data_IF_520297708947
#
_entry.id   IF_520297708947
#
_cell.length_a   1.000
_cell.length_b   1.000
_cell.length_c   1.000
_cell.angle_alpha   90.00
_cell.angle_beta   90.00
_cell.angle_gamma   90.00
#
_symmetry.space_group_name_H-M   'P 1'
#
loop_
_entity.id
_entity.type
_entity.pdbx_description
1 polymer ?
#
# COMPACT_ATOMS: atom_id res chain seq x y z
N UNK A 1 -0.33 22.16 15.95
CA UNK A 1 -0.15 20.82 14.82
C UNK A 1 1.14 20.75 14.29
N UNK A 2 2.11 19.91 14.62
CA UNK A 2 3.51 19.42 13.90
C UNK A 2 2.99 18.69 12.78
N UNK A 3 3.41 18.89 11.30
CA UNK A 3 3.08 18.59 9.90
C UNK A 3 4.05 17.20 9.88
N UNK A 4 3.42 16.26 8.98
CA UNK A 4 4.01 14.76 9.17
C UNK A 4 5.12 15.10 8.23
N UNK A 5 6.29 14.59 8.41
CA UNK A 5 7.55 14.32 7.88
C UNK A 5 7.31 13.09 6.94
N UNK A 6 7.31 12.69 6.11
CA UNK A 6 7.30 11.50 5.32
C UNK A 6 8.46 10.60 5.39
N UNK A 7 9.50 11.53 5.36
CA UNK A 7 10.66 10.62 6.10
C UNK A 7 11.23 10.20 7.13
N UNK A 8 10.88 11.07 8.03
CA UNK A 8 10.55 10.44 9.37
C UNK A 8 9.54 9.64 9.93
N UNK A 9 8.79 9.78 9.18
CA UNK A 9 7.81 8.70 8.89
C UNK A 9 8.09 7.10 8.47
N UNK A 10 8.83 7.33 6.86
CA UNK A 10 9.18 6.05 6.79
C UNK A 10 10.67 5.57 7.59
N UNK A 11 11.36 6.05 7.94
CA UNK A 11 12.37 5.90 9.09
C UNK A 11 11.82 5.11 10.34
N UNK A 12 10.97 5.57 11.02
CA UNK A 12 10.19 5.23 12.61
C UNK A 12 9.74 4.22 12.40
N UNK A 13 9.15 3.82 10.99
CA UNK A 13 8.29 2.64 10.59
C UNK A 13 9.39 1.46 9.63
N UNK A 14 10.40 2.16 9.72
CA UNK A 14 11.37 0.42 9.40
C UNK A 14 10.66 0.71 7.63
N UNK A 15 10.70 1.23 6.68
CA UNK A 15 10.21 1.16 5.48
C UNK A 15 11.43 2.06 4.82
N UNK A 16 11.92 0.83 3.56
CA UNK A 16 13.20 1.12 2.69
C UNK A 16 12.81 2.38 1.98
N UNK A 17 11.76 2.64 2.07
CA UNK A 17 12.13 3.88 0.93
C UNK A 17 10.57 4.64 0.66
N UNK A 18 10.43 5.65 -0.17
CA UNK A 18 9.07 5.85 -0.82
C UNK A 18 9.66 7.11 -1.90
N UNK A 19 8.56 6.91 -2.68
CA UNK A 19 8.16 7.90 -3.72
C UNK A 19 6.90 8.67 -3.49
N UNK A 20 7.02 9.96 -4.21
CA UNK A 20 6.02 10.48 -4.27
C UNK A 20 5.46 11.32 -5.87
N UNK A 21 4.43 11.03 -6.47
CA UNK A 21 3.78 11.10 -7.97
C UNK A 21 2.99 11.83 -7.74
N UNK A 22 2.58 12.88 -8.77
CA UNK A 22 1.70 14.36 -9.15
C UNK A 22 0.81 13.07 -10.48
N UNK A 23 -0.69 13.72 -9.82
CA UNK A 23 -1.59 13.15 -10.42
C UNK A 23 -1.33 13.18 -11.65
N UNK A 24 -0.90 14.64 -12.69
CA UNK A 24 -0.55 15.01 -13.40
C UNK A 24 0.06 13.77 -14.37
N UNK A 25 1.22 13.55 -13.74
CA UNK A 25 2.16 12.41 -14.16
C UNK A 25 1.62 10.75 -14.33
N UNK A 26 0.46 10.55 -13.72
CA UNK A 26 -0.16 9.26 -13.47
C UNK A 26 -0.69 9.00 -15.03
N UNK A 27 -0.20 8.26 -16.20
CA UNK A 27 -1.33 7.34 -17.21
C UNK A 27 -1.90 6.19 -17.30
N UNK A 28 -2.96 6.22 -16.54
CA UNK A 28 -3.82 4.84 -16.02
C UNK A 28 -5.17 4.96 -16.70
N UNK A 29 -5.51 3.44 -16.82
CA UNK A 29 -6.92 3.37 -17.49
C UNK A 29 -7.99 3.78 -16.78
N UNK A 30 -8.98 3.96 -17.19
CA UNK A 30 -10.18 4.09 -16.88
C UNK A 30 -10.12 2.89 -15.46
N UNK A 31 -10.70 2.99 -14.43
CA UNK A 31 -11.13 2.35 -12.56
C UNK A 31 -9.91 2.69 -12.80
N UNK A 32 -8.49 2.98 -12.55
CA UNK A 32 -7.23 2.26 -12.02
C UNK A 32 -6.61 3.54 -11.77
N UNK A 33 -7.17 4.92 -11.94
CA UNK A 33 -6.62 6.21 -12.23
C UNK A 33 -7.13 6.41 -10.99
N UNK A 34 -5.71 7.13 -9.87
CA UNK A 34 -6.23 7.74 -8.20
C UNK A 34 -7.32 7.98 -8.17
N UNK A 35 -7.84 9.50 -9.14
CA UNK A 35 -9.05 10.02 -9.10
C UNK A 35 -10.36 9.20 -9.18
N UNK A 36 -10.39 8.04 -9.96
CA UNK A 36 -11.25 6.81 -10.01
C UNK A 36 -11.96 6.89 -8.71
N UNK A 37 -10.75 6.71 -7.84
CA UNK A 37 -10.66 6.10 -6.32
C UNK A 37 -10.81 7.58 -5.10
N UNK A 38 -10.16 8.74 -5.15
CA UNK A 38 -10.36 10.23 -5.13
C UNK A 38 -10.62 11.29 -5.64
N UNK A 39 -11.68 11.33 -6.18
CA UNK A 39 -11.43 12.68 -7.26
C UNK A 39 -10.75 13.56 -6.81
N UNK A 40 -10.80 14.40 -6.10
CA UNK A 40 -9.75 15.42 -6.07
C UNK A 40 -8.00 15.30 -4.98
N UNK A 41 -7.80 13.57 -5.57
CA UNK A 41 -6.07 13.33 -5.72
C UNK A 41 -5.59 14.76 -6.19
N UNK A 42 -4.58 15.30 -5.37
CA UNK A 42 -3.44 15.86 -5.90
C UNK A 42 -2.12 14.77 -6.00
N UNK A 43 -1.75 14.20 -5.46
CA UNK A 43 -0.91 13.02 -5.48
C UNK A 43 -0.98 10.99 -4.87
N UNK A 44 -0.13 10.89 -5.55
CA UNK A 44 0.50 9.60 -4.54
C UNK A 44 1.71 9.21 -3.91
N UNK A 45 1.34 8.98 -2.88
CA UNK A 45 2.61 8.41 -2.40
C UNK A 45 2.58 6.82 -2.30
N UNK A 46 3.85 6.79 -2.57
CA UNK A 46 3.76 4.93 -2.65
C UNK A 46 5.12 4.82 -1.47
N UNK A 47 4.94 3.65 -0.77
CA UNK A 47 6.12 3.14 0.23
C UNK A 47 6.67 1.93 0.02
N UNK A 48 7.47 1.32 -0.22
CA UNK A 48 8.58 0.37 -0.40
C UNK A 48 9.32 -0.14 0.50
N UNK A 49 9.29 -1.87 0.30
CA UNK A 49 9.97 -2.64 1.53
C UNK A 49 11.06 -3.10 0.32
N UNK A 50 12.12 -3.51 0.64
CA UNK A 50 12.86 -4.40 -0.22
C UNK A 50 12.80 -5.95 0.74
N UNK A 51 11.98 -6.84 -0.05
CA UNK A 51 12.27 -8.43 0.09
C UNK A 51 13.76 -9.07 0.53
N UNK A 52 13.88 -9.44 1.78
CA UNK A 52 14.96 -9.88 2.36
C UNK A 52 15.39 -11.51 1.59
N UNK A 53 16.63 -11.05 0.77
CA UNK A 53 17.05 -12.36 0.15
C UNK A 53 16.93 -13.50 0.59
N UNK A 54 17.17 -13.74 1.77
CA UNK A 54 17.15 -15.60 2.54
C UNK A 54 15.30 -16.11 1.97
N UNK A 55 14.52 -14.96 2.10
CA UNK A 55 13.11 -15.11 2.18
C UNK A 55 12.98 -16.41 0.13
N UNK A 56 13.97 -16.43 -0.77
CA UNK A 56 13.59 -16.81 -1.50
C UNK A 56 14.39 -18.01 -1.84
N UNK A 57 15.42 -18.60 -0.91
CA UNK A 57 15.30 -19.84 -0.22
C UNK A 57 14.72 -20.42 0.58
N UNK A 58 13.72 -19.95 1.26
CA UNK A 58 12.72 -21.19 2.03
C UNK A 58 11.76 -21.52 1.50
N UNK A 59 11.46 -22.75 1.39
CA UNK A 59 10.37 -23.65 1.50
C UNK A 59 8.97 -22.66 1.12
N UNK A 60 8.24 -23.34 -0.25
CA UNK A 60 7.44 -22.70 -1.02
C UNK A 60 6.07 -22.33 -0.19
N UNK A 61 6.14 -23.10 1.43
CA UNK A 61 4.94 -22.80 2.60
C UNK A 61 5.56 -21.48 3.12
N UNK A 62 6.74 -21.39 3.36
CA UNK A 62 7.23 -20.84 4.82
C UNK A 62 8.06 -19.44 3.92
N UNK A 63 7.92 -19.90 2.78
CA UNK A 63 8.09 -18.13 1.85
C UNK A 63 7.16 -17.46 1.47
N UNK A 64 5.85 -18.10 1.00
CA UNK A 64 4.44 -17.89 0.83
C UNK A 64 3.93 -17.05 2.56
N UNK A 65 4.46 -17.76 3.74
CA UNK A 65 4.16 -16.91 5.13
C UNK A 65 4.48 -15.70 5.08
N UNK A 66 6.00 -15.74 4.98
CA UNK A 66 6.41 -14.23 5.00
C UNK A 66 6.35 -13.62 3.94
N UNK A 67 6.06 -13.53 2.80
CA UNK A 67 5.51 -12.46 2.13
C UNK A 67 3.99 -12.60 1.96
N UNK A 68 3.11 -13.04 2.94
CA UNK A 68 2.04 -12.39 3.59
C UNK A 68 1.57 -11.95 4.60
N UNK A 69 3.10 -12.08 5.86
CA UNK A 69 3.33 -11.19 6.71
C UNK A 69 3.74 -9.59 6.41
N UNK A 70 4.57 -9.53 5.17
CA UNK A 70 5.38 -8.62 4.93
C UNK A 70 4.14 -7.44 4.34
N UNK A 71 3.38 -8.22 3.30
CA UNK A 71 2.59 -7.11 2.58
C UNK A 71 1.43 -6.69 3.61
N UNK A 72 0.65 -7.89 4.92
CA UNK A 72 0.02 -7.11 5.91
C UNK A 72 0.75 -5.96 6.62
N UNK A 73 1.83 -6.33 7.02
CA UNK A 73 2.56 -5.06 7.68
C UNK A 73 2.63 -3.85 7.04
N UNK A 74 2.90 -3.92 5.43
CA UNK A 74 2.54 -2.56 4.69
C UNK A 74 1.46 -2.06 4.29
N UNK A 75 0.49 -3.05 4.31
CA UNK A 75 -1.01 -2.42 4.24
C UNK A 75 -1.08 -1.40 5.70
N UNK A 76 -1.08 -2.31 6.85
CA UNK A 76 -1.02 -1.49 7.92
C UNK A 76 -0.13 0.00 8.28
N UNK A 77 1.01 -0.21 7.50
CA UNK A 77 1.77 1.08 7.93
C UNK A 77 1.00 2.02 6.62
N UNK A 78 0.53 1.99 5.45
CA UNK A 78 0.07 2.87 4.80
C UNK A 78 -1.58 3.18 5.12
N UNK A 79 -2.52 2.47 6.48
CA UNK A 79 -3.32 2.95 7.09
C UNK A 79 -2.83 3.97 8.26
N UNK A 80 -1.53 3.75 8.89
CA UNK A 80 -1.58 4.56 9.79
C UNK A 80 -0.82 6.01 9.53
N UNK A 81 -0.15 6.01 7.91
CA UNK A 81 0.35 7.06 7.52
C UNK A 81 -1.26 7.87 6.47
N UNK A 82 -1.87 6.86 6.47
CA UNK A 82 -3.12 7.79 5.77
C UNK A 82 -3.76 8.68 6.98
N UNK A 83 -4.15 8.05 8.07
CA UNK A 83 -4.51 8.30 9.00
C UNK A 83 -3.70 9.77 9.71
N UNK A 84 -2.51 9.70 9.74
CA UNK A 84 -1.66 10.64 9.91
C UNK A 84 -2.14 12.00 9.32
N UNK A 85 -1.97 11.34 8.01
CA UNK A 85 -2.03 12.58 7.28
C UNK A 85 -3.69 13.04 7.27
N UNK A 86 -4.82 12.80 7.29
CA UNK A 86 -6.22 12.54 8.28
C UNK A 86 -6.61 13.83 9.02
N UNK A 87 -5.54 13.11 10.28
CA UNK A 87 -5.64 13.98 11.36
C UNK A 87 -4.71 15.55 11.05
N UNK A 88 -4.32 16.18 9.81
CA UNK A 88 -3.61 16.76 9.24
C UNK A 88 -4.26 17.64 9.16
N UNK A 89 -5.68 17.66 8.36
CA UNK A 89 -6.54 18.32 7.70
C UNK A 89 -7.11 17.56 6.00
N UNK A 90 -6.23 16.96 5.84
CA UNK A 90 -5.82 16.50 4.36
C UNK A 90 -6.62 15.06 4.31
N UNK A 91 -7.59 15.08 3.01
CA UNK A 91 -7.77 13.49 2.69
C UNK A 91 -7.07 13.21 2.27
N UNK A 92 -6.82 11.91 2.73
CA UNK A 92 -6.14 10.91 2.76
C UNK A 92 -6.56 9.24 2.27
N UNK A 93 -6.52 8.01 1.51
CA UNK A 93 -6.79 7.03 1.59
C UNK A 93 -6.03 6.14 1.01
N UNK A 94 -5.63 4.92 1.84
CA UNK A 94 -4.58 4.01 1.79
C UNK A 94 -5.19 2.80 0.50
N UNK A 95 -4.54 2.58 -0.11
CA UNK A 95 -4.90 1.35 -1.10
C UNK A 95 -4.24 0.47 -0.23
N UNK A 96 -4.95 -0.43 -0.32
CA UNK A 96 -4.38 -1.84 0.47
C UNK A 96 -3.72 -2.92 -0.58
N UNK A 97 -3.28 -3.75 -0.35
CA UNK A 97 -3.11 -4.82 -1.28
C UNK A 97 -4.03 -5.86 -1.45
N UNK A 98 -4.66 -6.20 -2.79
CA UNK A 98 -5.60 -6.62 -2.74
C UNK A 98 -5.07 -8.10 -3.20
N UNK A 99 -4.67 -8.98 -2.36
CA UNK A 99 -4.47 -9.98 -3.06
C UNK A 99 -5.51 -10.75 -3.87
N UNK A 100 -5.63 -11.96 -4.70
CA UNK A 100 -6.41 -11.91 -5.77
C UNK A 100 -7.75 -12.18 -4.94
N UNK A 101 -8.10 -11.23 -4.96
CA UNK A 101 -9.81 -11.36 -4.03
C UNK A 101 -11.15 -11.11 -5.19
N UNK A 102 -12.18 -12.08 -5.48
CA UNK A 102 -13.10 -11.62 -6.28
C UNK A 102 -14.01 -10.90 -5.45
N UNK A 103 -13.97 -9.56 -5.96
CA UNK A 103 -15.37 -9.08 -4.90
C UNK A 103 -16.61 -9.48 -5.86
N UNK A 104 -17.54 -10.32 -5.33
CA UNK A 104 -18.92 -9.72 -6.24
C UNK A 104 -20.02 -9.52 -4.64
N UNK A 105 -20.43 -8.69 -5.28
CA UNK A 105 -21.57 -8.68 -4.44
C UNK A 105 -21.48 -8.12 -2.62
N UNK A 106 -20.37 -7.32 -2.45
CA UNK A 106 -20.40 -6.91 -1.26
C UNK A 106 -19.52 -7.99 -0.12
N UNK A 107 -19.31 -9.20 -1.03
CA UNK A 107 -18.63 -10.86 -0.27
C UNK A 107 -17.23 -10.47 -0.65
N UNK A 108 -16.11 -10.91 0.33
CA UNK A 108 -14.77 -11.08 -0.30
C UNK A 108 -14.85 -12.32 -0.87
N UNK A 109 -14.43 -12.69 -1.78
CA UNK A 109 -13.76 -14.71 -1.82
C UNK A 109 -12.50 -14.23 -2.49
N UNK A 110 -12.11 -15.06 -1.47
CA UNK A 110 -10.56 -15.07 -1.57
C UNK A 110 -10.26 -16.38 -2.65
N UNK A 111 -9.69 -15.60 -3.89
CA UNK A 111 -9.53 -16.47 -4.97
C UNK A 111 -8.50 -17.13 -4.54
N UNK A 112 -8.99 -18.71 -4.67
CA UNK A 112 -7.79 -19.48 -4.82
C UNK A 112 -7.34 -19.84 -6.27
N UNK A 113 -6.37 -19.61 -6.06
CA UNK A 113 -4.98 -19.25 -7.44
C UNK A 113 -4.22 -20.28 -6.91
N UNK A 114 -4.54 -21.49 -7.79
CA UNK A 114 -3.79 -22.47 -8.14
C UNK A 114 -2.24 -22.11 -8.84
N UNK A 115 -1.16 -22.22 -7.64
CA UNK A 115 -0.42 -22.21 -7.92
C UNK A 115 0.84 -23.29 -8.57
#
# INVERSE_FOLDING_TARGET
MRKINIKDFVKEHNIDGYGIAEISDINAPKGFHPIDILPECKSLIILYKVIPHFIFDLDSKIKSAYLYKLINDMDNISFKLSESINNEGFHSIPIITFFPIKVHENKLKIARGSF
#
